data_IF_585973608321
#
_entry.id   IF_585973608321
#
_cell.length_a   1.000
_cell.length_b   1.000
_cell.length_c   1.000
_cell.angle_alpha   90.00
_cell.angle_beta   90.00
_cell.angle_gamma   90.00
#
_symmetry.space_group_name_H-M   'P 1'
#
loop_
_entity.id
_entity.type
_entity.pdbx_description
1 polymer ?
#
# COMPACT_ATOMS: atom_id res chain seq x y z
N UNK A 1 -60.69 -9.08 -3.02
CA UNK A 1 -59.76 -9.83 -1.70
C UNK A 1 -58.70 -10.59 -2.56
N UNK A 2 -57.86 -10.33 -2.44
CA UNK A 2 -56.61 -9.39 -2.18
C UNK A 2 -55.38 -9.25 -3.19
N UNK A 3 -55.39 -8.09 -3.33
CA UNK A 3 -54.07 -7.35 -3.05
C UNK A 3 -52.99 -8.04 -4.34
N UNK A 4 -52.48 -7.44 -5.85
CA UNK A 4 -51.17 -7.56 -5.89
C UNK A 4 -50.60 -6.41 -5.49
N UNK A 5 -49.44 -6.52 -4.74
CA UNK A 5 -48.20 -5.75 -4.55
C UNK A 5 -47.83 -5.28 -4.99
N UNK A 6 -47.59 -4.19 -5.31
CA UNK A 6 -47.02 -3.18 -6.85
C UNK A 6 -45.12 -2.94 -5.93
N UNK A 7 -44.37 -3.14 -6.20
CA UNK A 7 -43.01 -2.85 -6.09
C UNK A 7 -43.21 -1.38 -6.33
N UNK A 8 -42.63 -0.67 -5.46
CA UNK A 8 -41.89 0.76 -5.54
C UNK A 8 -41.17 1.54 -6.48
N UNK A 9 -41.61 1.56 -7.39
CA UNK A 9 -40.47 2.54 -8.46
C UNK A 9 -39.42 3.22 -7.61
N UNK A 10 -38.16 3.12 -7.82
CA UNK A 10 -36.89 3.98 -7.31
C UNK A 10 -37.35 5.04 -7.83
N UNK A 11 -37.16 6.43 -7.37
CA UNK A 11 -37.60 7.77 -7.86
C UNK A 11 -36.13 7.77 -8.70
N UNK A 12 -36.78 8.75 -9.80
CA UNK A 12 -35.62 8.78 -11.29
C UNK A 12 -34.68 10.28 -10.60
N UNK A 13 -33.43 10.10 -10.01
CA UNK A 13 -32.68 10.81 -9.80
C UNK A 13 -32.12 10.63 -10.82
N UNK A 14 -31.78 12.24 -11.77
CA UNK A 14 -30.69 12.00 -13.04
C UNK A 14 -29.24 10.98 -12.66
N UNK A 15 -29.13 10.09 -13.66
CA UNK A 15 -27.95 9.75 -13.83
C UNK A 15 -27.01 10.11 -14.24
N UNK A 16 -26.21 10.79 -13.37
CA UNK A 16 -24.81 12.05 -13.24
C UNK A 16 -24.08 11.11 -14.35
N UNK A 17 -23.68 10.55 -15.26
CA UNK A 17 -22.59 9.85 -16.02
C UNK A 17 -21.35 9.88 -15.69
N UNK A 18 -21.08 10.65 -14.81
CA UNK A 18 -19.73 10.79 -13.78
C UNK A 18 -18.95 9.41 -13.47
N UNK A 19 -18.21 9.27 -14.08
CA UNK A 19 -17.28 7.90 -13.54
C UNK A 19 -16.94 8.34 -11.88
N UNK A 20 -16.32 7.04 -11.74
CA UNK A 20 -15.29 7.09 -10.08
C UNK A 20 -14.01 8.14 -10.16
N UNK A 21 -13.59 8.22 -11.57
CA UNK A 21 -12.32 9.49 -11.82
C UNK A 21 -12.96 10.17 -11.63
N UNK A 22 -14.01 10.60 -12.30
CA UNK A 22 -14.22 12.11 -12.14
C UNK A 22 -14.59 12.77 -10.86
N UNK A 23 -15.34 12.15 -10.02
CA UNK A 23 -15.23 12.26 -8.44
C UNK A 23 -14.28 12.62 -8.16
N UNK A 24 -13.20 11.89 -7.90
CA UNK A 24 -11.58 11.43 -7.42
C UNK A 24 -11.58 13.28 -8.16
N UNK A 25 -11.51 13.87 -9.37
CA UNK A 25 -10.90 14.69 -9.50
C UNK A 25 -11.62 15.90 -9.51
N UNK A 26 -12.73 15.94 -9.20
CA UNK A 26 -13.50 16.88 -8.50
C UNK A 26 -13.52 17.10 -7.12
N UNK A 27 -13.44 15.90 -6.04
CA UNK A 27 -12.67 15.94 -4.55
C UNK A 27 -11.13 16.71 -4.77
N UNK A 28 -10.36 17.07 -5.94
CA UNK A 28 -8.83 17.31 -5.18
C UNK A 28 -9.29 18.87 -6.04
N UNK A 29 -10.24 19.46 -6.46
CA UNK A 29 -10.60 20.92 -6.17
C UNK A 29 -11.22 21.52 -5.18
N UNK A 30 -12.01 20.79 -4.06
CA UNK A 30 -11.69 21.01 -2.62
C UNK A 30 -10.64 20.92 -1.97
N UNK A 31 -9.57 20.12 -2.63
CA UNK A 31 -8.55 19.90 -1.50
C UNK A 31 -7.71 20.78 -2.24
N UNK A 32 -7.69 21.51 -2.81
CA UNK A 32 -7.01 22.69 -3.78
C UNK A 32 -7.14 23.47 -3.29
N UNK A 33 -8.37 24.10 -3.27
CA UNK A 33 -8.92 25.15 -2.71
C UNK A 33 -8.35 25.50 -0.96
N UNK A 34 -8.16 24.67 -0.24
CA UNK A 34 -7.61 24.54 0.91
C UNK A 34 -6.14 24.20 1.15
N UNK A 35 -5.47 24.17 0.19
CA UNK A 35 -3.87 23.81 0.50
C UNK A 35 -3.36 24.82 0.13
N UNK A 36 -2.42 24.49 1.26
CA UNK A 36 -1.03 26.01 1.58
C UNK A 36 0.34 25.30 0.69
N UNK A 37 0.82 25.78 0.16
CA UNK A 37 2.63 25.66 0.12
C UNK A 37 3.54 25.90 1.43
N UNK A 38 3.55 24.86 1.95
CA UNK A 38 4.52 25.12 3.15
C UNK A 38 6.02 25.65 2.74
N UNK A 39 6.37 25.15 1.53
CA UNK A 39 7.64 25.51 1.12
C UNK A 39 8.52 23.72 1.27
N UNK A 40 7.77 23.14 1.00
CA UNK A 40 8.27 21.87 1.79
C UNK A 40 9.38 21.07 0.68
N UNK A 41 10.16 20.82 0.60
CA UNK A 41 11.43 19.75 0.30
C UNK A 41 11.02 18.86 -0.17
N UNK A 42 11.10 17.84 -1.37
CA UNK A 42 11.05 17.00 -1.69
C UNK A 42 11.60 15.83 -0.37
N UNK A 43 12.24 16.05 -0.39
CA UNK A 43 13.28 15.18 1.38
C UNK A 43 12.69 15.20 2.31
N UNK A 44 12.11 14.26 2.97
CA UNK A 44 11.09 13.90 3.97
C UNK A 44 11.61 14.23 5.44
N UNK A 45 10.90 14.80 6.56
CA UNK A 45 11.28 15.50 6.99
C UNK A 45 11.76 14.57 8.42
N UNK A 46 11.15 13.76 8.50
CA UNK A 46 11.43 12.56 9.50
C UNK A 46 12.58 11.68 8.79
N UNK A 47 12.84 11.64 7.71
CA UNK A 47 14.32 10.76 7.24
C UNK A 47 13.44 9.30 7.14
N UNK A 48 12.38 9.14 7.13
CA UNK A 48 11.94 7.57 6.78
C UNK A 48 11.17 7.28 5.69
N UNK A 49 11.55 5.97 5.53
CA UNK A 49 10.74 5.25 4.37
C UNK A 49 9.59 4.20 4.60
N UNK A 50 8.70 4.49 4.51
CA UNK A 50 7.89 3.33 5.15
C UNK A 50 7.06 2.32 3.66
N UNK A 51 7.22 1.44 3.77
CA UNK A 51 6.61 0.66 2.97
C UNK A 51 5.64 -0.70 3.38
N UNK A 52 4.45 -0.31 2.54
CA UNK A 52 3.39 -0.98 3.16
C UNK A 52 2.55 -1.67 1.75
N UNK A 53 1.26 -2.35 2.25
CA UNK A 53 0.49 -3.22 1.56
C UNK A 53 -0.64 -1.76 0.58
N UNK A 54 -1.33 -2.06 -0.67
CA UNK A 54 -2.01 -1.30 -1.10
C UNK A 54 -3.67 -1.16 -0.66
N UNK A 55 -3.63 -2.27 0.26
CA UNK A 55 -5.09 -2.41 1.13
C UNK A 55 -5.58 -1.11 1.25
N UNK A 56 -7.05 -1.08 0.91
CA UNK A 56 -8.08 0.22 0.97
C UNK A 56 -8.82 0.24 2.63
N UNK A 57 -7.88 -0.54 3.32
CA UNK A 57 -8.64 -0.28 4.57
C UNK A 57 -7.33 0.28 5.69
N UNK A 58 -5.96 0.22 4.89
CA UNK A 58 -5.02 0.86 5.41
C UNK A 58 -4.94 2.43 5.02
N UNK A 59 -5.51 3.21 6.21
CA UNK A 59 -4.80 4.93 6.05
C UNK A 59 -3.29 4.84 6.69
N UNK A 60 -2.58 4.91 5.92
CA UNK A 60 -1.25 5.04 6.58
C UNK A 60 -1.19 6.28 7.57
N UNK A 61 -1.53 7.43 6.54
CA UNK A 61 -0.82 8.49 7.42
C UNK A 61 -1.69 8.60 8.85
N UNK A 62 -3.09 8.62 8.77
CA UNK A 62 -3.24 8.68 9.60
C UNK A 62 -3.09 7.59 11.35
N UNK A 63 -2.92 6.39 10.82
CA UNK A 63 -2.50 5.47 11.37
C UNK A 63 -1.19 5.25 12.26
N UNK A 64 -0.22 6.18 11.44
CA UNK A 64 1.06 7.10 11.99
C UNK A 64 1.46 7.79 12.65
N UNK A 65 0.20 8.65 12.89
CA UNK A 65 -0.07 10.45 12.89
C UNK A 65 1.22 11.07 11.81
N UNK A 66 1.39 10.62 11.15
CA UNK A 66 1.89 11.73 9.74
C UNK A 66 1.20 13.05 9.13
N UNK A 67 2.42 13.73 9.00
CA UNK A 67 1.64 14.90 7.96
C UNK A 67 1.98 14.66 6.90
N UNK A 68 1.67 15.62 5.88
CA UNK A 68 2.08 15.73 4.51
C UNK A 68 3.67 15.75 4.32
N UNK A 69 4.65 15.60 4.04
CA UNK A 69 6.07 15.73 3.78
C UNK A 69 6.85 14.72 5.23
N UNK A 70 6.56 14.28 5.97
CA UNK A 70 6.74 13.65 6.95
C UNK A 70 8.03 12.46 6.79
N UNK A 71 7.17 11.25 5.74
CA UNK A 71 8.32 10.64 5.12
C UNK A 71 7.83 10.31 3.56
N UNK A 72 8.20 9.32 3.40
CA UNK A 72 8.40 8.79 1.80
C UNK A 72 7.46 7.00 2.36
N UNK A 73 6.22 7.22 1.47
CA UNK A 73 5.42 6.11 1.39
C UNK A 73 5.57 5.40 0.06
N UNK A 74 6.14 3.92 -0.23
CA UNK A 74 5.73 3.26 -1.52
C UNK A 74 4.68 2.34 -0.94
N UNK A 75 3.76 1.91 -1.46
CA UNK A 75 2.98 1.15 -1.53
C UNK A 75 2.95 0.27 -2.67
N UNK A 76 2.45 -1.57 -3.03
CA UNK A 76 2.06 -2.39 -3.61
C UNK A 76 1.59 -3.66 -3.23
N UNK A 77 0.87 -4.12 -3.54
CA UNK A 77 0.28 -5.53 -3.02
C UNK A 77 1.15 -6.15 -2.35
N UNK A 78 0.58 -6.39 -1.11
CA UNK A 78 1.07 -7.30 -0.05
C UNK A 78 2.24 -6.57 0.84
N UNK A 79 2.89 -5.10 0.59
CA UNK A 79 3.81 -4.38 0.73
C UNK A 79 5.05 -5.16 0.70
N UNK A 80 5.16 -6.07 -0.22
CA UNK A 80 5.67 -6.91 -0.70
C UNK A 80 7.40 -6.31 -1.03
N UNK A 81 8.47 -6.50 -0.62
CA UNK A 81 10.39 -5.78 -1.11
C UNK A 81 10.43 -6.67 -1.90
N UNK A 82 10.21 -5.93 -3.42
CA UNK A 82 10.52 -5.87 -4.82
C UNK A 82 11.62 -5.38 -5.34
N UNK A 83 12.32 -5.50 -6.54
CA UNK A 83 13.01 -5.22 -7.26
C UNK A 83 12.60 -3.59 -7.14
N UNK A 84 11.57 -3.51 -7.02
CA UNK A 84 11.12 -1.61 -6.90
C UNK A 84 11.06 -1.02 -6.31
N UNK A 85 10.75 -1.72 -5.03
CA UNK A 85 10.88 -1.31 -3.82
C UNK A 85 12.21 -1.25 -3.38
N UNK A 86 13.51 -1.77 -3.84
CA UNK A 86 14.71 -1.86 -3.27
C UNK A 86 14.87 -0.62 -4.34
N UNK A 87 14.95 -0.27 -5.46
CA UNK A 87 15.05 1.08 -6.61
C UNK A 87 14.65 2.21 -5.69
N UNK A 88 13.41 2.46 -4.89
CA UNK A 88 12.68 3.00 -4.78
C UNK A 88 13.22 3.69 -3.45
N UNK A 89 13.73 2.90 -2.49
CA UNK A 89 14.44 2.57 -0.98
C UNK A 89 15.94 3.34 -1.57
N UNK A 90 16.57 2.80 -2.43
CA UNK A 90 18.01 3.37 -2.91
C UNK A 90 17.74 4.58 -3.13
N UNK A 91 16.83 4.90 -4.15
CA UNK A 91 16.48 6.33 -4.28
C UNK A 91 16.33 7.43 -3.31
N UNK A 92 15.27 6.85 -2.52
CA UNK A 92 15.05 7.79 -1.33
C UNK A 92 16.52 7.84 -0.11
N UNK A 93 17.17 6.75 -0.13
CA UNK A 93 18.22 6.96 0.85
C UNK A 93 19.60 8.05 0.34
N UNK A 94 19.86 7.59 -1.20
CA UNK A 94 20.75 8.00 -1.78
C UNK A 94 20.66 9.78 -2.29
N UNK A 95 19.29 10.15 -2.22
CA UNK A 95 19.15 11.01 -2.99
C UNK A 95 18.46 11.71 -2.31
N UNK A 96 17.95 11.88 -1.62
CA UNK A 96 16.38 12.01 -0.49
C UNK A 96 16.97 12.33 0.83
N UNK A 97 17.84 11.46 1.33
CA UNK A 97 18.33 11.65 2.83
C UNK A 97 17.97 10.67 3.59
N UNK A 98 16.65 9.64 3.69
CA UNK A 98 16.16 8.78 4.29
C UNK A 98 17.16 7.88 4.92
N UNK A 99 16.96 7.58 6.53
CA UNK A 99 18.22 6.65 6.94
C UNK A 99 17.02 5.86 8.24
N UNK A 100 16.02 5.33 8.09
CA UNK A 100 15.21 4.70 8.30
C UNK A 100 14.12 3.95 7.80
N UNK A 101 13.99 2.61 7.55
CA UNK A 101 12.75 1.99 7.10
C UNK A 101 12.17 1.42 8.01
N UNK A 102 10.53 1.06 7.47
CA UNK A 102 9.50 0.49 8.42
C UNK A 102 8.34 -0.36 7.09
N UNK A 103 8.53 -1.43 7.52
CA UNK A 103 7.85 -2.24 6.63
C UNK A 103 6.48 -2.69 7.38
N UNK A 104 5.52 -2.31 6.83
CA UNK A 104 4.06 -2.81 7.05
C UNK A 104 3.06 -3.45 6.31
N UNK A 105 3.18 -4.97 7.03
CA UNK A 105 1.97 -6.23 6.10
C UNK A 105 0.74 -5.41 7.13
N UNK A 106 -0.02 -6.19 6.95
CA UNK A 106 -1.81 -6.40 7.57
C UNK A 106 -2.31 -7.72 7.70
N UNK A 107 -3.15 -7.74 8.50
CA UNK A 107 -3.78 -9.10 8.57
C UNK A 107 -4.63 -9.12 7.71
N UNK A 108 -5.03 -10.26 7.63
CA UNK A 108 -6.35 -10.87 5.87
C UNK A 108 -5.89 -10.21 4.98
N UNK A 109 -5.11 -10.36 4.69
CA UNK A 109 -4.06 -9.09 3.15
C UNK A 109 -4.91 -10.42 2.28
N UNK A 110 -4.87 -9.85 0.89
CA UNK A 110 -5.29 -10.37 -0.31
C UNK A 110 -4.04 -11.78 -0.46
N UNK A 111 -3.52 -11.66 -0.53
CA UNK A 111 -2.16 -12.14 -0.92
C UNK A 111 -1.62 -13.76 0.33
N UNK A 112 -2.62 -13.19 0.96
CA UNK A 112 -2.80 -14.89 1.72
C UNK A 112 -3.48 -15.89 1.23
N UNK A 113 -4.37 -15.70 0.66
CA UNK A 113 -5.36 -16.15 -0.57
C UNK A 113 -5.15 -16.60 -2.09
N UNK A 114 -4.15 -16.37 -2.22
CA UNK A 114 -3.58 -16.23 -3.78
C UNK A 114 -2.49 -17.24 -3.70
N UNK A 115 -2.11 -18.27 -4.91
CA UNK A 115 -0.57 -18.63 -5.61
C UNK A 115 -0.35 -18.16 -6.73
N UNK A 116 0.95 -18.54 -6.87
CA UNK A 116 1.66 -18.81 -7.40
C UNK A 116 0.93 -18.99 -9.20
N UNK A 117 -0.06 -19.80 -8.98
CA UNK A 117 -0.69 -20.58 -9.79
C UNK A 117 -1.91 -19.45 -10.79
N UNK A 118 -1.78 -18.37 -10.38
CA UNK A 118 -2.49 -17.49 -11.05
C UNK A 118 -2.02 -16.70 -12.05
N UNK A 119 -0.55 -17.13 -12.07
CA UNK A 119 0.45 -16.53 -13.50
C UNK A 119 0.20 -18.16 -14.47
N UNK A 120 -0.38 -19.01 -14.13
CA UNK A 120 -1.05 -20.32 -14.84
C UNK A 120 -2.24 -19.74 -15.40
N UNK A 121 -2.88 -19.24 -14.90
CA UNK A 121 -4.40 -19.09 -15.03
C UNK A 121 -4.63 -18.54 -15.72
N UNK A 122 -3.59 -17.20 -15.88
CA UNK A 122 -3.73 -15.72 -16.81
C UNK A 122 -2.58 -16.31 -18.41
N UNK A 123 -1.58 -17.04 -17.74
CA UNK A 123 -0.91 -18.02 -19.21
C UNK A 123 -1.83 -18.76 -20.16
N UNK A 124 -2.95 -19.49 -19.36
CA UNK A 124 -4.38 -19.67 -19.73
C UNK A 124 -5.51 -19.04 -20.61
N UNK A 125 -5.47 -17.80 -19.87
CA UNK A 125 -6.64 -16.74 -20.32
C UNK A 125 -5.81 -15.96 -21.65
N UNK A 126 -4.82 -15.73 -21.38
CA UNK A 126 -4.25 -14.63 -22.46
C UNK A 126 -3.43 -14.86 -23.22
N UNK A 127 -2.89 -16.35 -23.00
CA UNK A 127 -2.04 -16.86 -23.98
C UNK A 127 -0.74 -16.75 -23.81
N UNK A 128 -0.12 -16.01 -22.40
CA UNK A 128 1.07 -15.25 -22.79
C UNK A 128 1.15 -15.23 -20.98
N UNK A 129 2.50 -16.39 -20.32
CA UNK A 129 2.26 -16.20 -18.75
C UNK A 129 3.67 -15.04 -18.64
N UNK A 130 3.01 -14.11 -17.44
CA UNK A 130 4.17 -13.12 -16.82
C UNK A 130 5.21 -13.20 -16.25
N UNK A 131 6.08 -12.22 -16.75
CA UNK A 131 7.53 -12.80 -15.65
C UNK A 131 7.68 -12.46 -14.87
N UNK A 132 6.59 -11.27 -14.08
CA UNK A 132 6.69 -10.80 -12.85
C UNK A 132 6.44 -12.37 -11.79
N UNK A 133 6.96 -12.18 -10.45
CA UNK A 133 6.15 -12.91 -9.53
C UNK A 133 4.92 -12.80 -9.01
N UNK A 134 3.97 -12.97 -8.03
CA UNK A 134 2.76 -13.07 -7.64
C UNK A 134 3.32 -12.45 -6.17
N UNK A 135 4.36 -13.31 -5.85
CA UNK A 135 4.96 -12.83 -4.34
C UNK A 135 3.99 -13.16 -3.46
N UNK A 136 3.03 -14.09 -3.80
CA UNK A 136 1.75 -14.46 -2.24
C UNK A 136 2.71 -14.85 -1.24
N UNK A 137 2.18 -15.31 0.02
CA UNK A 137 2.45 -15.71 1.00
C UNK A 137 1.90 -16.00 1.65
N UNK A 138 2.09 -16.87 2.91
CA UNK A 138 0.78 -17.80 3.69
C UNK A 138 0.86 -17.58 5.09
N UNK A 139 1.95 -17.24 5.55
CA UNK A 139 2.45 -16.27 6.99
C UNK A 139 2.72 -14.98 6.80
N UNK A 140 1.89 -13.99 7.27
CA UNK A 140 1.75 -12.62 6.65
C UNK A 140 3.52 -12.22 8.37
N UNK A 141 3.72 -12.82 9.17
CA UNK A 141 4.66 -12.72 10.13
C UNK A 141 6.16 -13.15 9.23
N UNK A 142 6.15 -14.42 9.10
CA UNK A 142 6.94 -14.77 8.00
C UNK A 142 7.59 -14.07 7.06
N UNK A 143 6.73 -13.28 6.15
CA UNK A 143 6.86 -12.85 5.21
C UNK A 143 7.40 -11.58 5.88
N UNK A 144 7.21 -10.78 6.62
CA UNK A 144 7.75 -9.19 6.69
C UNK A 144 9.19 -9.77 7.44
N UNK A 145 9.41 -11.19 8.40
CA UNK A 145 10.80 -11.15 8.63
C UNK A 145 11.62 -11.32 7.12
N UNK A 146 11.15 -12.57 6.76
CA UNK A 146 11.55 -12.35 4.84
C UNK A 146 11.81 -10.51 4.14
N UNK A 147 10.78 -10.11 4.48
CA UNK A 147 10.87 -8.53 3.75
C UNK A 147 12.03 -7.74 4.43
N UNK A 148 12.03 -7.59 5.44
CA UNK A 148 13.08 -7.00 6.23
C UNK A 148 14.52 -7.90 5.92
N UNK A 149 15.20 -9.18 6.03
CA UNK A 149 15.90 -9.83 5.50
C UNK A 149 16.35 -9.36 4.27
N UNK A 150 15.70 -9.40 3.26
CA UNK A 150 15.91 -8.58 1.59
C UNK A 150 15.89 -7.01 2.04
N UNK A 151 15.33 -6.36 2.86
CA UNK A 151 16.18 -4.66 2.69
C UNK A 151 17.44 -5.09 3.38
N UNK A 152 17.95 -6.00 4.43
CA UNK A 152 19.11 -5.60 5.57
C UNK A 152 20.36 -5.74 4.73
N UNK A 153 19.73 -7.24 3.85
CA UNK A 153 21.38 -7.90 2.73
C UNK A 153 21.20 -7.08 1.04
N UNK A 154 20.61 -5.68 1.26
CA UNK A 154 20.79 -5.30 -0.31
C UNK A 154 22.04 -4.49 -0.35
N UNK A 155 22.66 -4.72 -1.01
CA UNK A 155 24.20 -3.86 -0.92
C UNK A 155 23.58 -2.81 -1.85
N UNK A 156 22.61 -2.41 -2.43
CA UNK A 156 21.89 -1.03 -3.06
C UNK A 156 21.67 0.08 -2.05
N UNK A 157 21.10 -0.18 -0.87
CA UNK A 157 21.28 0.85 0.50
C UNK A 157 22.14 0.11 1.31
N UNK A 158 22.15 1.85 2.18
CA UNK A 158 23.46 2.49 2.65
C UNK A 158 23.46 2.86 3.99
N UNK A 159 21.99 2.66 4.48
CA UNK A 159 21.55 2.66 5.31
C UNK A 159 20.59 1.48 6.36
N UNK A 160 21.16 0.53 6.98
CA UNK A 160 20.03 -0.85 6.94
C UNK A 160 20.11 -0.88 8.43
N UNK A 161 20.33 -0.04 9.45
CA UNK A 161 20.90 -0.17 10.67
C UNK A 161 19.19 -0.30 11.51
N UNK A 162 18.58 0.34 11.27
CA UNK A 162 17.13 0.96 11.69
C UNK A 162 15.92 1.05 10.56
N UNK A 163 15.84 -0.93 10.53
CA UNK A 163 14.80 -1.43 9.39
C UNK A 163 13.99 -1.91 10.41
N UNK A 164 13.12 -2.31 10.79
CA UNK A 164 11.41 -2.62 11.80
C UNK A 164 10.09 -3.00 10.99
N UNK A 165 9.94 -4.00 11.19
CA UNK A 165 8.97 -4.90 10.54
C UNK A 165 7.54 -4.86 11.18
N UNK A 166 6.54 -5.02 10.92
CA UNK A 166 5.37 -4.58 11.57
C UNK A 166 3.96 -5.73 11.04
N UNK A 167 2.82 -5.61 11.52
CA UNK A 167 1.63 -6.39 11.17
C UNK A 167 0.75 -5.29 11.55
N UNK A 168 0.18 -4.94 10.92
CA UNK A 168 -1.11 -3.78 10.74
C UNK A 168 -2.69 -4.44 11.10
N UNK A 169 -3.54 -4.53 12.26
CA UNK A 169 -4.29 -5.06 12.38
C UNK A 169 -5.83 -5.03 12.20
N UNK A 170 -6.10 -5.21 10.72
CA UNK A 170 -7.06 -4.55 10.20
C UNK A 170 -8.48 -3.90 10.86
N UNK A 171 -8.64 -5.07 12.00
CA UNK A 171 -9.56 -4.45 12.76
C UNK A 171 -9.47 -4.17 13.82
N UNK A 172 -8.59 -3.99 14.43
CA UNK A 172 -8.08 -3.05 16.06
C UNK A 172 -7.32 -1.33 15.27
N UNK A 173 -6.71 -1.53 14.11
CA UNK A 173 -5.80 -0.79 14.10
C UNK A 173 -4.44 -0.50 14.70
N UNK A 174 -4.04 -1.05 15.24
CA UNK A 174 -2.88 -1.33 16.27
C UNK A 174 -1.67 -2.32 14.96
N UNK A 175 -0.46 -1.85 15.41
CA UNK A 175 0.83 -2.38 14.94
C UNK A 175 1.18 -3.32 15.57
N UNK A 176 1.64 -4.53 15.40
CA UNK A 176 2.52 -5.38 16.12
C UNK A 176 3.78 -5.33 15.30
N UNK A 177 4.91 -5.30 16.06
CA UNK A 177 6.03 -5.20 15.84
C UNK A 177 6.32 -6.66 15.38
N UNK A 178 7.48 -7.26 14.41
CA UNK A 178 7.57 -8.64 14.93
C UNK A 178 9.37 -8.33 14.87
N UNK A 179 9.86 -9.54 15.40
CA UNK A 179 11.47 -9.71 16.19
C UNK A 179 11.91 -10.42 14.83
N UNK A 180 12.98 -9.58 13.86
CA UNK A 180 13.77 -10.56 13.13
C UNK A 180 13.67 -11.70 12.74
N UNK A 181 13.94 -12.25 14.02
CA UNK A 181 14.69 -13.40 14.69
C UNK A 181 16.18 -13.42 14.15
#
# INVERSE_FOLDING_TARGET
MTTSASVPARPEGAITDDTVTDRLVEANERYAAAFSDSGRDARPVLRVAVVACMDARLDLHAALGLRLGDCHTIRNAGGVVTDDVIRSLTISQRKLGTRSIVLIHHTGCGLEAITEDFRTELEMEVGQRPAWAVEAFRDVDQDVRQSMQRVRTSPFLVDTDDVRGFVFDVKTGLLREIDPA
#
